data_IF_406995759112
#
_entry.id   IF_406995759112
#
_cell.length_a   1.000
_cell.length_b   1.000
_cell.length_c   1.000
_cell.angle_alpha   90.00
_cell.angle_beta   90.00
_cell.angle_gamma   90.00
#
_symmetry.space_group_name_H-M   'P 1'
#
loop_
_entity.id
_entity.type
_entity.pdbx_description
1 polymer ?
#
# COMPACT_ATOMS: atom_id res chain seq x y z
N UNK A 1 -105.84 -0.29 24.61
CA UNK A 1 -105.04 -0.95 23.62
C UNK A 1 -103.71 -1.14 23.95
N UNK A 2 -103.52 -2.38 24.27
CA UNK A 2 -101.94 -2.98 24.46
C UNK A 2 -101.03 -3.02 23.15
N UNK A 3 -99.96 -2.25 23.28
CA UNK A 3 -98.78 -3.06 22.15
C UNK A 3 -97.75 -3.46 22.97
N UNK A 4 -97.55 -4.79 22.35
CA UNK A 4 -96.55 -5.66 22.59
C UNK A 4 -95.04 -4.91 21.78
N UNK A 5 -93.90 -5.11 22.87
CA UNK A 5 -92.84 -5.06 22.09
C UNK A 5 -92.29 -6.39 22.33
N UNK A 6 -91.33 -6.68 21.34
CA UNK A 6 -90.93 -8.30 21.07
C UNK A 6 -89.26 -7.60 21.24
N UNK A 7 -88.63 -7.90 22.15
CA UNK A 7 -87.05 -7.64 22.33
C UNK A 7 -86.54 -9.38 21.47
N UNK A 8 -85.26 -8.65 20.79
CA UNK A 8 -84.95 -9.20 19.30
C UNK A 8 -83.53 -9.39 20.78
N UNK A 9 -82.50 -10.62 20.54
CA UNK A 9 -81.07 -10.46 21.53
C UNK A 9 -79.99 -10.67 20.52
N UNK A 10 -79.20 -9.54 20.91
CA UNK A 10 -78.03 -9.29 20.68
C UNK A 10 -77.07 -10.34 20.55
N UNK A 11 -76.48 -9.95 19.39
CA UNK A 11 -74.79 -10.80 19.37
C UNK A 11 -74.28 -10.46 19.63
N UNK A 12 -73.16 -11.29 20.76
CA UNK A 12 -72.16 -10.77 20.92
C UNK A 12 -70.84 -10.55 20.04
N UNK A 13 -70.64 -9.55 18.78
CA UNK A 13 -69.25 -10.11 18.40
C UNK A 13 -67.74 -9.91 19.31
N UNK A 14 -67.03 -11.10 18.78
CA UNK A 14 -66.08 -11.59 19.20
C UNK A 14 -64.75 -10.84 18.37
N UNK A 15 -64.13 -9.35 18.97
CA UNK A 15 -62.78 -8.91 18.47
C UNK A 15 -61.88 -9.38 19.05
N UNK A 16 -61.54 -10.65 17.20
CA UNK A 16 -60.22 -11.16 17.16
C UNK A 16 -59.03 -9.79 17.41
N UNK A 17 -58.13 -9.87 17.86
CA UNK A 17 -57.00 -8.93 17.51
C UNK A 17 -55.68 -9.51 16.91
N UNK A 18 -55.70 -9.38 16.03
CA UNK A 18 -54.58 -10.00 15.24
C UNK A 18 -53.04 -9.07 15.74
N UNK A 19 -52.24 -9.78 16.68
CA UNK A 19 -51.04 -9.57 16.66
C UNK A 19 -49.96 -9.69 15.52
N UNK A 20 -49.42 -8.71 15.18
CA UNK A 20 -48.72 -8.77 14.07
C UNK A 20 -47.43 -8.18 14.69
N UNK A 21 -46.33 -9.50 14.79
CA UNK A 21 -45.39 -9.74 15.18
C UNK A 21 -44.21 -8.86 14.00
N UNK A 22 -44.14 -7.61 14.52
CA UNK A 22 -43.35 -7.03 12.95
C UNK A 22 -41.56 -7.07 13.36
N UNK A 23 -41.29 -8.40 13.25
CA UNK A 23 -39.62 -8.78 12.87
C UNK A 23 -38.77 -7.68 12.19
N UNK A 24 -38.31 -7.18 13.07
CA UNK A 24 -37.04 -6.35 12.70
C UNK A 24 -35.69 -6.98 12.27
N UNK A 25 -35.55 -7.54 10.83
CA UNK A 25 -34.37 -8.28 10.01
C UNK A 25 -33.51 -7.16 10.66
N UNK A 26 -32.99 -7.18 11.59
CA UNK A 26 -31.09 -6.43 11.74
C UNK A 26 -30.64 -6.95 10.62
N UNK A 27 -30.31 -6.36 9.54
CA UNK A 27 -29.31 -6.28 8.69
C UNK A 27 -28.03 -6.21 9.21
N UNK A 28 -27.59 -7.25 9.23
CA UNK A 28 -25.72 -7.31 9.66
C UNK A 28 -25.18 -7.44 8.78
N UNK A 29 -24.92 -5.94 7.71
CA UNK A 29 -23.67 -5.74 7.04
C UNK A 29 -22.66 -6.48 7.21
N UNK A 30 -22.44 -7.80 6.87
CA UNK A 30 -20.62 -7.83 6.84
C UNK A 30 -19.94 -7.13 6.42
N UNK A 31 -19.20 -6.33 7.58
CA UNK A 31 -18.04 -5.96 6.63
C UNK A 31 -16.97 -6.96 6.45
N UNK A 32 -16.65 -6.93 4.79
CA UNK A 32 -15.53 -7.69 4.73
C UNK A 32 -14.75 -7.63 5.10
N UNK A 33 -13.91 -7.91 5.60
CA UNK A 33 -12.63 -7.68 6.46
C UNK A 33 -11.70 -6.62 5.30
N UNK A 34 -11.59 -5.65 5.45
CA UNK A 34 -10.21 -5.12 4.90
C UNK A 34 -9.30 -5.90 5.07
N UNK A 35 -8.50 -6.25 3.69
CA UNK A 35 -7.40 -7.16 3.50
C UNK A 35 -6.43 -6.58 4.36
N UNK A 36 -5.24 -7.00 4.32
CA UNK A 36 -3.60 -6.14 5.33
C UNK A 36 -3.42 -5.39 4.46
N UNK A 37 -3.32 -4.29 5.45
CA UNK A 37 -2.74 -3.00 4.46
C UNK A 37 -0.73 -3.43 4.20
N UNK A 38 -0.95 -3.09 2.73
CA UNK A 38 0.79 -2.92 2.12
C UNK A 38 1.93 -1.73 3.15
N UNK A 39 2.24 -1.65 3.51
CA UNK A 39 3.05 -0.45 4.07
C UNK A 39 4.49 -0.58 3.59
N UNK A 40 5.20 0.24 2.94
CA UNK A 40 5.99 0.37 2.23
C UNK A 40 6.96 1.79 3.29
N UNK A 41 7.81 1.60 3.84
CA UNK A 41 8.47 2.11 4.77
C UNK A 41 9.90 2.11 4.95
N UNK A 42 10.86 2.70 5.78
CA UNK A 42 12.76 2.19 6.16
C UNK A 42 12.88 0.88 5.54
N UNK A 43 12.38 0.03 6.52
CA UNK A 43 12.57 -1.13 6.07
C UNK A 43 12.63 -1.90 5.21
N UNK A 44 12.33 -0.96 3.93
CA UNK A 44 11.66 -1.89 3.11
C UNK A 44 12.70 -0.66 1.37
N UNK A 45 13.99 -0.80 1.86
CA UNK A 45 14.97 0.05 1.21
C UNK A 45 16.08 -1.49 1.09
N UNK A 46 15.90 -2.48 0.77
CA UNK A 46 16.93 -3.16 0.77
C UNK A 46 16.30 -4.20 -0.28
N UNK A 47 17.27 -4.83 -1.32
CA UNK A 47 16.64 -5.23 -2.83
C UNK A 47 17.39 -6.87 -2.35
N UNK A 48 18.06 -6.75 -1.50
CA UNK A 48 18.54 -8.52 -1.32
C UNK A 48 17.77 -9.45 -1.38
N UNK A 49 16.78 -8.97 -0.22
CA UNK A 49 15.65 -9.87 0.20
C UNK A 49 14.87 -10.53 -1.07
N UNK A 50 14.46 -9.37 -2.14
CA UNK A 50 13.57 -9.80 -3.15
C UNK A 50 13.76 -10.89 -4.16
N UNK A 51 13.10 -11.81 -3.79
CA UNK A 51 12.96 -12.98 -5.29
C UNK A 51 12.88 -12.31 -6.31
N UNK A 52 13.57 -12.78 -7.42
CA UNK A 52 13.83 -11.81 -8.58
C UNK A 52 12.78 -12.56 -9.54
N UNK A 53 11.94 -13.94 -8.87
CA UNK A 53 10.60 -14.60 -10.15
C UNK A 53 9.35 -12.80 -9.71
N UNK A 54 9.50 -12.21 -8.08
CA UNK A 54 8.55 -11.81 -8.18
C UNK A 54 8.75 -10.08 -8.39
N UNK A 55 9.49 -9.74 -8.97
CA UNK A 55 10.20 -8.76 -9.90
C UNK A 55 9.77 -8.77 -11.22
N UNK A 56 9.83 -10.39 -11.97
CA UNK A 56 9.84 -10.17 -12.98
C UNK A 56 8.00 -10.17 -13.50
N UNK A 57 7.44 -11.25 -12.06
CA UNK A 57 5.99 -11.28 -11.98
C UNK A 57 5.62 -9.37 -12.04
N UNK A 58 5.75 -8.34 -10.84
CA UNK A 58 5.77 -7.11 -10.80
C UNK A 58 5.32 -6.51 -12.33
N UNK A 59 6.74 -6.76 -12.90
CA UNK A 59 7.16 -6.29 -14.12
C UNK A 59 6.26 -6.57 -15.49
N UNK A 60 5.57 -7.81 -15.32
CA UNK A 60 4.68 -8.59 -16.30
C UNK A 60 2.84 -7.91 -15.84
N UNK A 61 3.11 -7.99 -14.62
CA UNK A 61 1.63 -7.37 -14.37
C UNK A 61 0.98 -6.08 -14.58
N UNK A 62 1.79 -5.37 -14.09
CA UNK A 62 1.54 -3.75 -13.38
C UNK A 62 2.31 -2.52 -15.04
N UNK A 63 1.34 -1.96 -14.95
CA UNK A 63 1.78 -1.03 -15.89
C UNK A 63 1.03 0.66 -15.09
N UNK A 64 2.07 1.27 -14.61
CA UNK A 64 1.89 1.75 -13.69
C UNK A 64 2.34 3.40 -14.63
N UNK A 65 1.44 4.33 -13.66
CA UNK A 65 1.38 5.81 -14.11
C UNK A 65 1.42 6.85 -12.73
N UNK A 66 2.80 7.21 -12.57
CA UNK A 66 3.05 8.30 -11.72
C UNK A 66 3.23 9.61 -12.09
N UNK A 67 1.92 10.49 -11.24
CA UNK A 67 1.74 11.88 -11.40
C UNK A 67 2.73 12.66 -10.27
N UNK A 68 3.63 13.43 -10.49
CA UNK A 68 4.66 13.93 -9.59
C UNK A 68 5.36 15.26 -9.99
N UNK A 69 6.02 15.93 -9.54
CA UNK A 69 7.11 17.07 -9.55
C UNK A 69 8.19 16.61 -8.59
N UNK A 70 8.55 17.53 -8.15
CA UNK A 70 10.58 18.07 -8.28
C UNK A 70 10.49 16.59 -6.52
N UNK A 71 9.94 16.65 -5.90
CA UNK A 71 9.82 15.97 -4.87
C UNK A 71 9.65 14.24 -5.45
N UNK A 72 8.49 14.11 -6.32
CA UNK A 72 8.48 13.02 -6.70
C UNK A 72 9.62 12.10 -7.30
N UNK A 73 10.27 13.02 -7.68
CA UNK A 73 11.44 12.47 -9.08
C UNK A 73 12.46 12.24 -8.12
N UNK A 74 12.36 11.92 -7.05
CA UNK A 74 13.69 11.43 -6.23
C UNK A 74 13.38 10.23 -6.17
N UNK A 75 11.96 9.20 -6.17
CA UNK A 75 11.67 7.80 -6.54
C UNK A 75 12.21 7.69 -7.95
N UNK A 76 12.21 8.10 -8.72
CA UNK A 76 12.68 7.78 -10.38
C UNK A 76 14.05 7.87 -10.23
N UNK A 77 14.62 9.04 -9.72
CA UNK A 77 16.10 9.19 -9.62
C UNK A 77 16.83 7.73 -8.78
N UNK A 78 16.05 7.21 -7.78
CA UNK A 78 16.73 6.19 -7.20
C UNK A 78 16.39 5.06 -7.92
N UNK A 79 15.68 4.92 -8.91
CA UNK A 79 15.09 3.64 -9.58
C UNK A 79 15.94 3.84 -10.91
N UNK A 80 16.79 4.86 -11.08
CA UNK A 80 17.25 4.75 -12.45
C UNK A 80 19.37 4.61 -12.31
N UNK A 81 19.14 4.87 -10.79
CA UNK A 81 20.40 4.69 -9.78
C UNK A 81 20.72 2.94 -10.23
N UNK A 82 19.46 2.32 -9.62
CA UNK A 82 19.19 0.58 -9.85
C UNK A 82 19.11 0.27 -10.98
N UNK A 83 18.46 0.82 -12.31
CA UNK A 83 18.37 0.62 -13.31
C UNK A 83 19.73 0.18 -14.19
N UNK A 84 19.77 -0.82 -14.70
CA UNK A 84 21.05 -1.10 -15.59
C UNK A 84 20.54 -1.14 -17.16
N UNK A 85 21.33 -2.22 -17.72
CA UNK A 85 21.19 -2.27 -19.03
C UNK A 85 19.75 -2.56 -19.26
N UNK A 86 19.35 -1.98 -20.71
CA UNK A 86 17.71 -2.74 -21.48
C UNK A 86 17.45 -3.82 -21.21
N UNK A 87 17.03 -4.62 -20.54
CA UNK A 87 16.55 -6.29 -20.02
C UNK A 87 16.77 -6.68 -19.00
N UNK A 88 17.97 -5.71 -17.97
CA UNK A 88 18.08 -6.02 -16.70
C UNK A 88 16.74 -6.37 -15.35
N UNK A 89 17.28 -6.69 -14.53
CA UNK A 89 15.87 -7.32 -13.76
C UNK A 89 15.48 -5.70 -13.30
N UNK A 90 16.03 -5.02 -12.78
CA UNK A 90 15.21 -3.68 -12.60
C UNK A 90 14.90 -3.04 -13.61
N UNK A 91 14.80 -3.38 -15.20
CA UNK A 91 14.81 -2.13 -15.72
C UNK A 91 13.26 -1.80 -15.90
N UNK A 92 13.13 -0.30 -16.16
CA UNK A 92 11.69 -0.01 -16.60
C UNK A 92 11.80 1.37 -17.78
N UNK A 93 10.94 1.22 -18.56
CA UNK A 93 10.82 2.48 -19.57
C UNK A 93 9.46 2.77 -19.15
N UNK A 94 9.26 3.81 -20.15
CA UNK A 94 7.51 4.08 -20.91
C UNK A 94 6.55 2.92 -21.15
N UNK A 95 7.08 2.48 -21.82
CA UNK A 95 6.36 1.34 -22.53
C UNK A 95 6.43 -0.36 -22.64
N UNK A 96 7.66 -0.30 -20.95
CA UNK A 96 8.11 -1.59 -21.02
C UNK A 96 8.37 -2.73 -21.85
N UNK A 97 9.32 -1.92 -22.55
CA UNK A 97 9.87 -2.53 -23.47
C UNK A 97 11.30 -3.70 -23.13
N UNK A 98 11.39 -4.55 -23.55
CA UNK A 98 12.79 -5.72 -23.30
C UNK A 98 12.17 -6.45 -22.23
N UNK A 99 10.91 -6.23 -21.59
CA UNK A 99 10.83 -6.61 -20.31
C UNK A 99 11.27 -6.02 -19.31
N UNK A 100 11.01 -4.69 -19.13
CA UNK A 100 10.36 -3.85 -18.32
C UNK A 100 9.71 -3.38 -18.06
N UNK A 101 9.47 -2.76 -16.78
CA UNK A 101 8.25 -2.48 -15.92
C UNK A 101 7.48 -0.97 -17.04
N UNK A 102 6.34 -1.01 -17.58
CA UNK A 102 6.12 -0.27 -18.20
C UNK A 102 5.47 0.93 -17.04
N UNK A 103 6.33 2.30 -17.10
CA UNK A 103 5.81 3.62 -16.37
C UNK A 103 5.64 4.98 -17.09
N UNK A 104 4.41 5.34 -16.81
CA UNK A 104 4.28 6.56 -17.18
C UNK A 104 4.91 7.54 -16.37
N UNK A 105 6.22 8.17 -16.51
CA UNK A 105 6.69 9.01 -15.68
C UNK A 105 5.87 10.63 -15.80
N UNK A 106 6.05 11.62 -14.85
CA UNK A 106 5.20 12.68 -14.85
C UNK A 106 3.71 12.16 -15.33
N UNK A 107 3.30 11.56 -15.59
CA UNK A 107 1.94 11.31 -15.97
C UNK A 107 0.45 10.70 -15.32
N UNK A 108 -0.41 11.37 -14.37
CA UNK A 108 -1.02 12.99 -15.41
C UNK A 108 0.12 13.88 -14.86
N UNK A 109 0.28 15.01 -15.44
CA UNK A 109 1.58 15.89 -14.45
C UNK A 109 0.81 16.46 -13.28
N UNK A 110 1.81 17.22 -12.70
CA UNK A 110 1.51 17.90 -11.26
C UNK A 110 1.53 17.34 -9.79
N UNK A 111 1.21 17.81 -9.18
CA UNK A 111 1.24 16.85 -7.84
C UNK A 111 -0.03 17.21 -7.38
N UNK A 112 -0.43 16.43 -5.98
CA UNK A 112 -1.30 16.47 -5.13
C UNK A 112 -1.55 17.90 -4.71
N UNK A 113 -2.91 18.14 -4.59
CA UNK A 113 -3.29 19.37 -3.97
C UNK A 113 -2.68 20.70 -4.77
N UNK A 114 -2.21 20.58 -5.93
CA UNK A 114 -1.48 21.84 -6.90
C UNK A 114 -2.44 21.54 -8.33
N UNK A 115 -2.97 22.68 -8.87
CA UNK A 115 -3.42 23.96 -8.12
C UNK A 115 -4.23 23.78 -7.17
N UNK A 116 -5.21 22.87 -7.02
CA UNK A 116 -6.18 22.70 -5.87
C UNK A 116 -6.34 21.34 -5.24
N UNK A 117 -7.31 20.63 -4.37
CA UNK A 117 -7.27 19.55 -3.71
C UNK A 117 -7.75 18.43 -5.08
N UNK A 118 -8.70 18.88 -5.96
CA UNK A 118 -9.52 18.16 -7.10
C UNK A 118 -8.67 18.06 -8.11
N UNK A 119 -7.95 18.78 -8.79
CA UNK A 119 -7.27 18.37 -10.52
C UNK A 119 -6.61 17.01 -10.23
N UNK A 120 -5.66 16.99 -9.42
CA UNK A 120 -5.14 15.46 -9.71
C UNK A 120 -6.02 14.52 -9.55
N UNK A 121 -7.49 14.53 -8.91
CA UNK A 121 -8.18 13.55 -9.11
C UNK A 121 -9.01 13.19 -10.92
N UNK A 122 -9.09 14.60 -11.10
CA UNK A 122 -9.90 14.94 -12.64
C UNK A 122 -8.84 14.54 -13.36
N UNK A 123 -7.74 14.51 -13.17
CA UNK A 123 -6.32 14.12 -14.44
C UNK A 123 -6.73 12.56 -14.67
N UNK A 124 -6.71 12.05 -13.27
CA UNK A 124 -6.48 10.63 -13.37
C UNK A 124 -7.60 9.95 -13.68
N UNK A 125 -9.37 10.20 -13.76
CA UNK A 125 -9.83 9.91 -14.47
C UNK A 125 -9.91 10.05 -16.28
N UNK A 126 -9.62 11.52 -16.09
CA UNK A 126 -9.87 11.48 -17.47
C UNK A 126 -8.10 10.46 -18.53
N UNK A 127 -7.47 10.60 -17.66
CA UNK A 127 -5.99 9.64 -18.25
C UNK A 127 -7.16 8.46 -18.33
N UNK A 128 -7.30 7.27 -17.01
CA UNK A 128 -8.40 6.43 -17.17
C UNK A 128 -9.43 5.89 -18.06
N UNK A 129 -10.14 7.01 -18.45
CA UNK A 129 -11.37 6.76 -19.61
C UNK A 129 -10.95 7.20 -20.50
N UNK A 130 -9.76 7.38 -20.70
CA UNK A 130 -9.19 7.40 -22.30
C UNK A 130 -8.66 6.67 -23.03
N UNK A 131 -9.71 6.07 -23.93
CA UNK A 131 -9.56 4.69 -24.99
C UNK A 131 -8.79 4.40 -25.71
N UNK A 132 -7.95 3.03 -25.12
CA UNK A 132 -6.86 2.14 -24.72
C UNK A 132 -5.63 2.48 -23.69
N UNK A 133 -6.76 3.16 -23.21
CA UNK A 133 -5.37 3.45 -21.64
C UNK A 133 -5.17 2.14 -20.90
N UNK A 134 -4.11 1.87 -20.60
CA UNK A 134 -3.74 0.15 -20.15
C UNK A 134 -3.37 0.71 -18.89
N UNK A 135 -3.29 1.23 -17.98
CA UNK A 135 -2.67 1.86 -16.56
C UNK A 135 -3.74 1.23 -15.97
N UNK A 136 -3.45 0.07 -14.97
CA UNK A 136 -3.61 -0.56 -13.56
C UNK A 136 -3.21 -0.28 -12.66
N UNK A 137 -2.25 0.37 -12.71
CA UNK A 137 -1.78 1.45 -11.50
C UNK A 137 -1.52 2.54 -11.22
N UNK A 138 -1.81 2.96 -9.99
CA UNK A 138 -1.64 4.93 -10.41
C UNK A 138 -0.87 5.10 -9.06
N UNK A 139 0.25 6.25 -9.29
CA UNK A 139 0.89 6.66 -7.68
C UNK A 139 0.69 7.75 -7.96
N UNK A 140 0.24 8.75 -7.33
CA UNK A 140 0.31 10.22 -7.26
C UNK A 140 1.83 10.56 -5.62
N UNK A 141 2.58 11.91 -6.12
CA UNK A 141 3.61 12.23 -5.00
C UNK A 141 2.81 13.81 -4.94
N UNK A 142 3.21 14.21 -3.21
CA UNK A 142 3.21 15.50 -2.67
C UNK A 142 4.22 16.27 -3.12
N UNK A 143 4.25 17.47 -3.71
CA UNK A 143 5.67 18.50 -3.11
C UNK A 143 5.09 19.33 -2.00
N UNK A 144 5.46 19.91 -1.54
CA UNK A 144 5.03 20.50 -0.01
C UNK A 144 3.64 20.92 0.61
N UNK A 145 2.22 20.03 -0.72
CA UNK A 145 0.92 20.45 -0.17
C UNK A 145 0.22 19.93 0.70
N UNK A 146 0.83 18.44 1.04
CA UNK A 146 0.83 17.87 2.33
C UNK A 146 0.55 18.70 3.78
N UNK A 147 1.94 19.49 3.84
CA UNK A 147 1.66 20.41 5.11
C UNK A 147 0.34 21.15 5.19
N UNK A 148 -1.10 20.71 5.37
CA UNK A 148 -2.43 21.18 5.31
C UNK A 148 -3.30 20.59 6.35
N UNK A 149 -4.38 21.59 6.28
CA UNK A 149 -5.15 21.07 7.43
C UNK A 149 -5.81 19.89 7.18
N UNK A 150 -6.34 19.30 8.48
CA UNK A 150 -6.80 17.75 8.79
C UNK A 150 -8.15 17.46 7.89
N UNK A 151 -9.19 18.59 7.46
CA UNK A 151 -9.89 18.81 6.61
C UNK A 151 -9.46 18.83 4.89
N UNK A 152 -8.53 19.22 4.61
CA UNK A 152 -7.72 19.26 3.27
C UNK A 152 -7.13 18.02 3.15
N UNK A 153 -6.59 17.54 4.17
CA UNK A 153 -6.31 16.03 4.06
C UNK A 153 -7.69 14.85 3.80
N UNK A 154 -8.33 14.97 4.36
CA UNK A 154 -9.81 14.07 4.30
C UNK A 154 -10.50 13.99 3.09
N UNK A 155 -10.00 15.49 2.62
CA UNK A 155 -10.56 15.60 1.12
C UNK A 155 -9.61 14.37 0.02
N UNK A 156 -8.27 14.68 0.06
CA UNK A 156 -7.54 13.72 -0.74
C UNK A 156 -8.11 12.33 -0.12
N UNK A 157 -8.21 12.03 1.04
CA UNK A 157 -8.54 10.29 1.20
C UNK A 157 -10.14 10.71 1.01
N UNK A 158 -10.53 10.80 0.99
CA UNK A 158 -12.19 10.50 0.06
C UNK A 158 -12.31 10.11 -1.27
N UNK A 159 -11.24 11.17 -2.09
CA UNK A 159 -11.08 11.40 -3.64
C UNK A 159 -10.35 9.89 -3.72
N UNK A 160 -9.49 9.21 -3.00
CA UNK A 160 -8.63 8.44 -3.37
C UNK A 160 -9.58 6.70 -3.18
N UNK A 161 -10.59 7.16 -2.03
CA UNK A 161 -11.57 5.97 -1.81
C UNK A 161 -12.49 5.64 -2.96
N UNK A 162 -12.91 7.02 -3.06
CA UNK A 162 -13.60 7.23 -4.46
C UNK A 162 -12.77 6.35 -5.70
N UNK A 163 -11.78 6.84 -6.05
CA UNK A 163 -11.43 6.06 -7.29
C UNK A 163 -11.28 4.85 -7.44
N UNK A 164 -10.72 4.42 -5.87
CA UNK A 164 -10.30 2.88 -5.81
C UNK A 164 -12.02 2.44 -6.37
N UNK A 165 -12.89 3.08 -5.79
CA UNK A 165 -14.50 2.28 -5.85
C UNK A 165 -14.84 2.46 -7.24
N UNK A 166 -14.45 3.27 -7.79
CA UNK A 166 -14.55 3.46 -9.18
C UNK A 166 -14.22 2.70 -10.73
N UNK A 167 -12.76 2.16 -9.77
CA UNK A 167 -12.20 1.97 -11.06
C UNK A 167 -11.05 0.31 -9.94
N UNK A 168 -12.20 -0.95 -9.56
CA UNK A 168 -11.91 -2.01 -8.73
C UNK A 168 -10.53 -2.63 -9.49
N UNK A 169 -10.65 -2.54 -11.05
CA UNK A 169 -9.36 -3.18 -11.34
C UNK A 169 -8.27 -2.01 -11.79
N UNK A 170 -8.31 -1.06 -11.16
CA UNK A 170 -6.99 -0.34 -10.35
C UNK A 170 -6.20 -0.01 -9.07
N UNK A 171 -4.96 -0.29 -9.21
CA UNK A 171 -4.48 -0.24 -7.74
C UNK A 171 -3.79 1.11 -7.71
N UNK A 172 -4.53 1.69 -6.55
CA UNK A 172 -3.94 3.02 -6.22
C UNK A 172 -2.81 2.97 -4.88
N UNK A 173 -2.14 3.64 -4.93
CA UNK A 173 -0.83 3.68 -4.15
C UNK A 173 -1.55 4.95 -2.81
N UNK A 174 -1.60 5.48 -2.37
CA UNK A 174 -1.08 6.28 -1.29
C UNK A 174 0.02 7.15 -1.10
N UNK A 175 0.49 7.76 -0.59
CA UNK A 175 1.95 8.28 -0.36
C UNK A 175 1.59 9.96 0.95
N UNK A 176 2.31 9.66 1.58
CA UNK A 176 3.13 10.30 2.79
C UNK A 176 3.87 11.76 1.98
N UNK A 177 3.66 12.54 2.86
CA UNK A 177 4.09 14.08 2.48
C UNK A 177 5.88 14.28 2.87
N UNK A 178 7.02 14.55 1.86
CA UNK A 178 7.96 14.93 2.61
C UNK A 178 8.30 15.60 4.00
N UNK A 179 9.57 15.40 4.35
CA UNK A 179 10.02 15.76 5.99
C UNK A 179 9.85 17.22 5.95
N UNK A 180 9.78 18.05 6.64
CA UNK A 180 9.83 19.70 6.35
C UNK A 180 10.80 20.11 7.68
N UNK A 181 11.35 19.63 7.97
CA UNK A 181 12.18 20.23 9.73
C UNK A 181 11.55 20.45 10.97
N UNK A 182 10.32 19.86 10.98
CA UNK A 182 8.70 20.50 12.09
C UNK A 182 9.11 18.94 13.07
N UNK A 183 9.86 18.18 13.06
CA UNK A 183 9.38 16.96 13.55
C UNK A 183 7.79 16.46 13.82
N UNK A 184 8.53 15.53 15.14
CA UNK A 184 7.01 14.84 15.18
C UNK A 184 6.10 15.46 15.75
N UNK A 185 6.24 17.10 16.19
CA UNK A 185 5.09 18.02 16.49
C UNK A 185 4.52 18.69 15.18
N UNK A 186 5.19 18.15 14.42
CA UNK A 186 4.75 19.18 13.01
C UNK A 186 3.53 18.53 12.69
N UNK A 187 2.56 19.77 11.86
CA UNK A 187 1.96 19.99 11.60
C UNK A 187 1.76 18.69 9.97
N UNK A 188 2.69 18.84 9.51
CA UNK A 188 3.03 17.68 8.32
C UNK A 188 2.74 16.20 8.96
N UNK A 189 3.57 16.36 10.12
CA UNK A 189 3.42 14.72 10.89
C UNK A 189 1.55 14.26 10.74
N UNK A 190 1.37 15.20 11.66
CA UNK A 190 -0.16 14.87 12.10
C UNK A 190 -0.38 14.72 10.95
N UNK A 191 -0.85 15.54 9.34
CA UNK A 191 -1.10 14.59 8.21
C UNK A 191 -0.62 13.13 7.66
N UNK A 192 0.35 13.09 7.87
CA UNK A 192 1.03 11.94 7.51
C UNK A 192 0.40 10.70 8.63
N UNK A 193 0.59 10.90 9.66
CA UNK A 193 -0.74 9.98 10.32
C UNK A 193 -1.63 10.10 9.99
N UNK A 194 -2.29 10.92 9.70
CA UNK A 194 -3.67 10.74 8.82
C UNK A 194 -4.39 10.42 7.73
N UNK A 195 -3.32 10.01 6.71
CA UNK A 195 -2.88 8.62 5.49
C UNK A 195 -2.39 7.58 6.26
N UNK A 196 -1.35 7.05 7.36
CA UNK A 196 -1.34 6.24 7.98
C UNK A 196 -2.55 5.10 8.49
N UNK A 197 -3.11 6.25 9.22
CA UNK A 197 -4.32 5.32 9.65
C UNK A 197 -5.25 5.19 8.95
N UNK A 198 -5.38 6.29 7.99
CA UNK A 198 -6.23 5.74 6.90
C UNK A 198 -6.10 4.42 6.09
N UNK A 199 -4.92 4.37 5.67
CA UNK A 199 -4.62 3.21 4.76
C UNK A 199 -4.80 1.83 5.62
N UNK A 200 -3.58 1.95 6.88
CA UNK A 200 -4.24 0.87 7.80
C UNK A 200 -5.73 0.40 7.85
N UNK A 201 -6.42 0.91 8.36
CA UNK A 201 -8.10 0.89 8.57
C UNK A 201 -9.18 0.60 7.09
N UNK A 202 -8.47 0.96 6.13
CA UNK A 202 -9.01 0.36 4.76
C UNK A 202 -8.11 -0.99 4.04
N UNK A 203 -7.36 -1.19 4.59
CA UNK A 203 -6.31 -2.34 3.39
C UNK A 203 -5.63 -1.82 2.61
N UNK A 204 -5.20 -0.47 2.05
CA UNK A 204 -4.68 -0.20 1.35
C UNK A 204 -3.49 0.01 1.02
N UNK A 205 -2.57 0.50 -0.24
CA UNK A 205 -1.02 0.48 -0.19
C UNK A 205 -0.88 1.80 0.07
N UNK A 206 0.14 2.38 0.68
CA UNK A 206 0.87 3.69 1.39
C UNK A 206 2.91 3.26 0.93
N UNK A 207 3.07 4.23 0.31
CA UNK A 207 4.40 4.54 0.31
C UNK A 207 4.38 5.53 1.07
N UNK A 208 5.38 5.15 2.31
CA UNK A 208 5.65 5.92 3.55
C UNK A 208 7.03 7.06 3.14
N UNK A 209 6.70 7.88 1.79
CA UNK A 209 8.03 8.46 1.41
C UNK A 209 9.08 9.41 3.16
N UNK A 210 7.44 10.35 3.75
CA UNK A 210 8.31 10.38 5.46
C UNK A 210 9.07 9.55 6.08
N UNK A 211 8.73 8.46 5.70
CA UNK A 211 8.99 7.40 7.14
C UNK A 211 10.76 7.02 6.53
N UNK A 212 10.66 6.74 5.42
CA UNK A 212 12.11 6.48 4.37
C UNK A 212 13.12 7.73 4.62
N UNK A 213 12.75 8.89 4.45
CA UNK A 213 12.98 9.85 4.98
C UNK A 213 13.83 9.96 6.51
N UNK A 214 13.19 9.49 7.22
CA UNK A 214 13.33 9.76 8.44
C UNK A 214 14.35 8.65 9.27
N UNK A 215 14.81 8.14 8.38
CA UNK A 215 15.69 7.34 9.08
C UNK A 215 17.09 6.53 7.84
N UNK A 216 18.67 6.58 8.63
CA UNK A 216 19.14 6.01 7.08
C UNK A 216 19.17 4.44 7.67
N UNK A 217 20.37 4.18 6.40
CA UNK A 217 20.48 2.91 6.49
C UNK A 217 20.65 1.63 7.71
N UNK A 218 21.06 2.07 8.29
CA UNK A 218 21.32 1.35 9.45
C UNK A 218 19.85 1.63 10.95
N UNK A 219 19.40 1.72 10.34
CA UNK A 219 18.02 2.08 10.71
C UNK A 219 17.61 3.51 12.03
N UNK A 220 18.96 3.98 12.00
CA UNK A 220 18.98 5.54 12.86
C UNK A 220 18.10 6.58 12.89
N UNK A 221 17.61 7.01 13.74
CA UNK A 221 16.01 8.00 14.01
C UNK A 221 16.18 8.95 13.91
N UNK A 222 15.59 10.10 12.64
CA UNK A 222 15.91 11.43 12.56
C UNK A 222 14.95 12.47 12.78
N UNK A 223 14.13 12.03 12.54
CA UNK A 223 12.86 12.69 12.52
C UNK A 223 12.46 13.26 14.19
N UNK A 224 12.91 13.03 15.23
CA UNK A 224 12.80 13.99 16.70
C UNK A 224 14.08 14.53 17.02
N UNK A 225 14.70 14.91 15.59
CA UNK A 225 15.77 15.52 15.83
C UNK A 225 15.91 16.98 14.80
N UNK A 226 14.60 16.66 14.39
CA UNK A 226 14.20 17.54 13.17
C UNK A 226 14.39 17.64 11.84
N UNK A 227 14.62 16.59 11.29
CA UNK A 227 15.10 16.33 10.00
C UNK A 227 14.20 16.66 8.87
N UNK A 228 14.62 17.08 8.01
CA UNK A 228 14.19 17.75 6.36
C UNK A 228 14.45 16.93 5.20
N UNK A 229 13.80 16.98 4.29
CA UNK A 229 13.54 16.61 2.83
C UNK A 229 15.42 16.68 2.57
N UNK A 230 16.13 17.43 2.55
CA UNK A 230 17.22 17.61 2.31
C UNK A 230 18.40 16.34 3.11
N UNK A 231 18.16 15.66 3.88
CA UNK A 231 18.48 15.32 4.94
C UNK A 231 19.30 16.02 6.38
N UNK A 232 19.17 17.13 6.66
CA UNK A 232 19.67 17.64 7.32
C UNK A 232 18.66 17.71 9.21
N UNK A 233 19.88 17.64 9.99
CA UNK A 233 19.10 17.40 11.26
C UNK A 233 19.60 18.13 12.42
N UNK A 234 19.17 18.59 13.67
CA UNK A 234 19.79 18.80 14.84
C UNK A 234 20.02 18.13 15.63
N UNK A 235 21.56 18.30 16.03
CA UNK A 235 22.22 17.82 17.48
C UNK A 235 23.02 18.56 18.12
N UNK A 236 23.13 18.54 19.67
CA UNK A 236 23.86 19.90 20.49
C UNK A 236 23.62 20.91 19.71
N UNK A 237 22.62 21.29 18.97
CA UNK A 237 22.41 23.15 18.37
C UNK A 237 23.67 22.94 16.88
N UNK A 238 24.17 21.69 16.55
CA UNK A 238 24.56 21.43 15.46
C UNK A 238 23.83 21.38 14.39
N UNK A 239 23.87 21.75 12.96
CA UNK A 239 23.30 21.25 11.80
C UNK A 239 23.42 20.26 11.54
N UNK A 240 23.93 19.49 11.01
CA UNK A 240 24.26 18.05 10.64
C UNK A 240 23.22 16.95 9.33
N UNK A 241 23.87 16.47 8.57
CA UNK A 241 23.27 15.71 7.02
C UNK A 241 23.26 14.07 7.50
N UNK A 242 22.60 13.74 7.84
CA UNK A 242 22.75 12.04 7.93
C UNK A 242 23.09 11.49 6.74
N UNK A 243 22.54 11.64 5.59
CA UNK A 243 23.09 10.66 4.47
C UNK A 243 24.02 10.99 4.08
N UNK A 244 24.72 12.33 4.68
CA UNK A 244 26.61 12.62 3.85
C UNK A 244 27.12 12.20 5.27
N UNK A 245 26.56 12.26 6.46
CA UNK A 245 27.69 11.45 7.99
C UNK A 245 27.45 9.54 7.35
N UNK A 246 26.38 9.38 6.83
CA UNK A 246 26.52 7.63 6.27
C UNK A 246 27.24 7.31 5.24
N UNK A 247 27.15 8.08 4.46
CA UNK A 247 28.24 7.76 3.12
C UNK A 247 29.51 8.12 3.30
N UNK A 248 29.80 8.83 4.30
CA UNK A 248 31.24 9.14 4.86
C UNK A 248 31.92 7.93 5.62
N UNK A 249 31.17 7.27 6.21
CA UNK A 249 31.16 5.84 7.00
C UNK A 249 31.55 4.83 6.37
N UNK A 250 30.35 4.48 5.12
CA UNK A 250 30.24 3.67 4.23
C UNK A 250 31.05 3.81 2.85
N UNK A 251 31.54 3.86 2.36
CA UNK A 251 32.98 4.59 1.41
C UNK A 251 32.52 3.29 -0.03
N UNK A 252 31.71 3.54 -0.56
CA UNK A 252 31.43 3.24 -2.08
C UNK A 252 30.73 2.07 -1.75
N UNK A 253 29.19 2.53 -1.06
CA UNK A 253 27.92 1.81 -0.80
C UNK A 253 27.29 3.22 -1.21
N UNK A 254 27.44 4.62 -0.93
CA UNK A 254 26.34 5.77 -2.13
C UNK A 254 26.59 5.69 -3.43
N UNK A 255 25.74 5.56 -3.76
CA UNK A 255 25.19 5.96 -5.04
C UNK A 255 25.33 7.67 -5.52
N UNK A 256 25.92 7.95 -7.24
CA UNK A 256 26.13 9.00 -7.01
C UNK A 256 24.89 9.46 -8.21
N UNK A 257 24.06 10.05 -7.75
CA UNK A 257 22.84 10.67 -8.89
C UNK A 257 22.06 11.89 -8.48
N UNK A 258 21.61 12.77 -9.33
CA UNK A 258 20.58 13.72 -8.75
C UNK A 258 19.29 13.44 -8.42
N UNK A 259 19.56 13.89 -7.08
CA UNK A 259 18.58 13.93 -6.12
C UNK A 259 17.29 15.50 -5.92
N UNK A 260 16.27 15.78 -6.20
CA UNK A 260 15.98 17.11 -5.94
C UNK A 260 15.26 17.01 -5.08
N UNK A 261 15.98 18.68 -4.40
CA UNK A 261 15.69 18.78 -2.59
C UNK A 261 16.09 17.44 -1.89
N UNK A 262 17.21 16.64 -2.12
CA UNK A 262 17.80 16.03 -1.22
C UNK A 262 19.25 15.18 -1.32
N UNK A 263 19.47 14.51 -0.73
CA UNK A 263 20.75 13.40 -1.25
C UNK A 263 20.89 12.48 -1.79
N UNK A 264 21.71 11.96 -2.63
CA UNK A 264 21.57 10.71 -3.73
C UNK A 264 21.26 9.50 -2.82
N UNK A 265 21.96 9.36 -1.59
CA UNK A 265 21.19 7.85 -0.73
C UNK A 265 19.93 7.99 -0.52
N UNK A 266 19.00 9.26 0.00
CA UNK A 266 17.79 9.44 0.17
C UNK A 266 16.88 8.41 -1.04
N UNK A 267 17.59 9.28 -2.48
CA UNK A 267 16.92 8.61 -3.65
C UNK A 267 17.24 7.42 -4.01
N UNK A 268 18.22 6.69 -3.94
CA UNK A 268 18.80 5.47 -3.59
C UNK A 268 17.82 4.64 -2.96
N UNK A 269 17.55 4.98 -1.30
CA UNK A 269 16.73 3.82 -0.39
C UNK A 269 15.19 3.97 -1.24
N UNK A 270 14.64 5.18 -1.74
CA UNK A 270 13.23 5.74 -2.02
C UNK A 270 13.19 4.67 -3.64
N UNK A 271 13.81 4.74 -4.38
CA UNK A 271 14.08 3.53 -5.50
C UNK A 271 14.09 2.57 -5.35
N UNK A 272 14.70 1.81 -4.26
CA UNK A 272 14.75 0.58 -3.36
C UNK A 272 13.48 -0.20 -3.07
N UNK A 273 13.01 0.79 -2.02
CA UNK A 273 12.17 0.97 -1.47
C UNK A 273 10.57 0.80 -2.93
N UNK A 274 10.56 1.25 -4.21
CA UNK A 274 9.60 1.50 -4.97
C UNK A 274 9.57 -0.12 -5.40
N UNK A 275 10.97 -0.69 -5.96
CA UNK A 275 10.91 -1.91 -6.33
C UNK A 275 10.63 -3.71 -5.08
N UNK A 276 10.69 -2.91 -4.06
CA UNK A 276 9.73 -4.01 -3.31
C UNK A 276 8.26 -3.57 -3.09
N UNK A 277 7.75 -2.44 -3.05
CA UNK A 277 6.55 -2.37 -3.57
C UNK A 277 5.36 -3.26 -4.86
N UNK A 278 6.47 -2.68 -5.71
CA UNK A 278 6.50 -3.43 -6.88
C UNK A 278 6.07 -5.00 -6.14
N UNK A 279 7.00 -5.86 -5.87
CA UNK A 279 7.22 -7.07 -5.25
C UNK A 279 5.96 -7.35 -4.50
N UNK A 280 5.63 -6.97 -3.64
CA UNK A 280 4.64 -7.16 -2.74
C UNK A 280 3.16 -6.82 -3.50
N UNK A 281 2.92 -6.08 -4.32
CA UNK A 281 2.07 -5.63 -5.33
C UNK A 281 1.40 -6.69 -6.18
N UNK A 282 3.02 -7.71 -6.58
CA UNK A 282 2.89 -8.97 -7.10
C UNK A 282 2.39 -9.56 -6.42
N UNK A 283 2.53 -10.16 -5.58
CA UNK A 283 1.84 -11.17 -4.36
C UNK A 283 3.09 -11.70 -3.46
N UNK A 284 4.38 -11.09 -3.21
CA UNK A 284 5.39 -11.36 -2.57
C UNK A 284 4.96 -10.89 -1.13
N UNK A 285 4.98 -11.77 -0.16
CA UNK A 285 4.76 -11.79 0.89
C UNK A 285 5.44 -11.01 1.85
N UNK A 286 6.73 -10.38 1.54
CA UNK A 286 7.89 -10.37 2.63
C UNK A 286 8.59 -11.30 2.97
N UNK A 287 9.88 -10.73 3.63
CA UNK A 287 10.93 -11.35 4.07
C UNK A 287 10.86 -12.35 5.04
N UNK A 288 9.68 -11.80 5.45
CA UNK A 288 9.26 -12.37 6.92
C UNK A 288 8.07 -13.47 7.10
N UNK A 289 7.77 -12.96 5.75
CA UNK A 289 6.56 -14.52 5.52
C UNK A 289 7.13 -15.79 5.49
N UNK A 290 7.20 -16.44 6.34
CA UNK A 290 7.31 -17.92 6.55
C UNK A 290 5.90 -19.09 5.56
N UNK A 291 5.61 -18.75 4.08
CA UNK A 291 4.88 -19.52 4.22
C UNK A 291 4.22 -20.76 4.50
N UNK A 292 5.32 -21.71 4.85
CA UNK A 292 5.36 -22.99 5.15
C UNK A 292 5.10 -23.11 6.50
N UNK A 293 4.87 -21.86 7.36
CA UNK A 293 4.53 -22.18 8.30
C UNK A 293 2.89 -21.97 8.40
N UNK A 294 2.64 -23.05 7.75
CA UNK A 294 0.61 -23.07 7.80
C UNK A 294 0.28 -23.32 8.98
N UNK A 295 0.97 -23.54 10.04
CA UNK A 295 0.10 -23.36 11.39
C UNK A 295 0.14 -21.79 11.83
N UNK A 296 0.82 -20.84 11.76
CA UNK A 296 1.39 -20.32 11.76
C UNK A 296 1.87 -19.95 12.97
N UNK A 297 3.22 -21.20 13.57
CA UNK A 297 3.22 -21.01 15.24
C UNK A 297 4.84 -20.32 15.45
N UNK A 298 5.34 -19.63 14.26
CA UNK A 298 6.88 -18.94 14.04
C UNK A 298 7.64 -20.38 14.05
N UNK A 299 7.38 -21.26 13.27
CA UNK A 299 8.20 -22.65 13.27
C UNK A 299 8.01 -23.10 12.28
N UNK A 300 8.28 -23.73 10.88
CA UNK A 300 8.41 -24.91 9.98
C UNK A 300 8.84 -25.93 10.66
N UNK A 301 7.53 -26.90 10.64
CA UNK A 301 8.44 -28.73 11.09
C UNK A 301 7.38 -29.42 10.81
N UNK A 302 7.17 -30.24 11.64
CA UNK A 302 6.15 -31.32 11.61
C UNK A 302 4.72 -31.22 11.59
N UNK A 303 4.11 -30.21 12.30
CA UNK A 303 2.95 -29.82 12.11
C UNK A 303 2.75 -29.58 10.61
N UNK A 304 3.20 -28.33 10.45
CA UNK A 304 3.22 -27.97 8.99
C UNK A 304 2.66 -28.97 7.67
N UNK A 305 4.18 -29.85 7.76
CA UNK A 305 4.19 -31.22 6.99
C UNK A 305 2.70 -31.53 7.20
N UNK A 306 1.99 -32.06 8.50
CA UNK A 306 0.83 -32.65 8.46
C UNK A 306 -0.17 -32.06 8.18
N UNK A 307 -0.24 -30.49 8.19
CA UNK A 307 -1.72 -30.35 7.84
C UNK A 307 -1.19 -29.96 6.04
N UNK A 308 -0.29 -30.02 4.98
CA UNK A 308 -0.12 -29.36 3.71
C UNK A 308 -1.02 -30.78 3.49
N UNK A 309 -0.13 -32.45 4.16
CA UNK A 309 -0.32 -33.74 3.39
C UNK A 309 -1.85 -34.03 3.86
N UNK A 310 -2.34 -32.90 5.24
CA UNK A 310 -3.95 -33.48 5.27
C UNK A 310 -4.92 -32.44 4.43
N UNK A 311 -4.17 -31.48 3.29
CA UNK A 311 -4.97 -30.38 2.77
C UNK A 311 -4.35 -31.25 0.87
N UNK A 312 -4.21 -32.59 0.66
CA UNK A 312 -3.65 -32.89 -0.05
C UNK A 312 -4.36 -33.35 -1.54
N UNK A 313 -4.53 -32.32 -2.92
CA UNK A 313 -5.17 -32.37 -3.80
C UNK A 313 -5.82 -31.04 -4.43
N UNK A 314 -6.41 -30.76 -4.93
CA UNK A 314 -7.53 -29.52 -5.31
C UNK A 314 -7.77 -28.95 -4.32
N UNK A 315 -7.07 -27.42 -4.35
CA UNK A 315 -7.02 -26.51 -2.65
C UNK A 315 -7.04 -25.17 -3.41
N UNK A 316 -7.62 -24.45 -3.90
CA UNK A 316 -7.77 -23.15 -4.55
C UNK A 316 -7.96 -22.13 -3.44
N UNK A 317 -6.69 -20.99 -3.01
CA UNK A 317 -7.03 -20.44 -2.28
C UNK A 317 -6.84 -20.74 -0.24
N UNK A 318 -5.90 -22.39 -0.19
CA UNK A 318 -6.01 -23.14 1.03
C UNK A 318 -4.29 -22.60 1.51
N UNK A 319 -4.39 -22.09 2.59
CA UNK A 319 -2.89 -21.93 3.52
C UNK A 319 -2.05 -23.38 3.06
N UNK A 320 -2.21 -24.30 2.68
CA UNK A 320 -1.42 -25.09 2.57
C UNK A 320 -1.03 -25.27 0.83
N UNK A 321 -1.37 -24.76 -0.20
CA UNK A 321 -1.02 -24.65 -1.29
C UNK A 321 -0.17 -23.41 -1.25
N UNK A 322 1.30 -24.19 -1.02
CA UNK A 322 2.62 -22.79 -0.64
C UNK A 322 3.08 -22.23 -2.01
N UNK A 323 2.59 -23.10 -2.95
CA UNK A 323 3.07 -22.74 -4.66
C UNK A 323 2.08 -21.68 -5.24
N UNK A 324 0.98 -21.31 -4.72
CA UNK A 324 -0.26 -20.99 -5.24
C UNK A 324 -0.40 -21.37 -6.69
N UNK A 325 -0.46 -22.87 -6.61
CA UNK A 325 -0.78 -23.39 -8.06
C UNK A 325 -2.29 -24.07 -8.07
N UNK A 326 -3.09 -23.76 -6.99
CA UNK A 326 -4.30 -24.38 -6.43
C UNK A 326 -4.32 -25.72 -6.43
N UNK A 327 -3.66 -26.42 -6.28
CA UNK A 327 -3.62 -27.65 -5.95
C UNK A 327 -2.40 -28.17 -5.00
N UNK A 328 -2.37 -28.67 -3.70
CA UNK A 328 -1.71 -29.36 -2.75
C UNK A 328 -1.15 -30.85 -2.83
N UNK A 329 0.68 -30.60 -3.25
CA UNK A 329 0.96 -31.96 -3.85
C UNK A 329 2.25 -31.50 -3.63
N UNK A 330 3.11 -32.04 -4.28
CA UNK A 330 4.65 -32.52 -3.84
C UNK A 330 5.39 -31.76 -4.51
N UNK A 331 5.15 -30.57 -4.61
CA UNK A 331 5.75 -29.38 -4.44
C UNK A 331 5.78 -28.11 -3.33
N UNK A 332 4.49 -28.28 -2.40
CA UNK A 332 4.27 -27.77 -1.85
C UNK A 332 4.81 -28.47 -0.26
N UNK A 333 4.69 -29.55 -0.33
CA UNK A 333 5.88 -30.28 0.70
C UNK A 333 7.66 -29.87 0.63
N UNK A 334 7.54 -29.90 -0.83
CA UNK A 334 9.18 -29.36 -0.98
C UNK A 334 9.75 -28.18 -0.27
N UNK A 335 8.52 -27.15 -0.42
CA UNK A 335 8.56 -25.54 0.59
C UNK A 335 8.99 -26.06 1.83
N UNK A 336 7.98 -26.88 2.43
CA UNK A 336 8.34 -27.28 3.59
C UNK A 336 9.05 -27.55 4.01
N UNK A 337 9.78 -28.86 3.59
CA UNK A 337 10.91 -28.80 3.67
C UNK A 337 12.43 -28.26 3.81
N UNK A 338 11.92 -27.13 2.58
CA UNK A 338 13.69 -26.31 2.74
C UNK A 338 13.36 -24.98 3.68
N UNK A 339 12.03 -24.76 4.10
CA UNK A 339 12.07 -24.00 5.30
C UNK A 339 12.03 -24.16 6.53
N UNK A 340 12.34 -25.41 6.73
CA UNK A 340 12.59 -26.11 7.94
C UNK A 340 13.35 -25.77 9.23
N UNK A 341 12.65 -25.03 10.28
CA UNK A 341 12.92 -24.61 11.16
C UNK A 341 12.43 -23.05 11.57
N UNK A 342 12.87 -22.05 12.71
CA UNK A 342 12.35 -20.97 12.96
C UNK A 342 12.06 -20.35 11.77
N UNK A 343 10.93 -19.50 11.55
CA UNK A 343 10.52 -18.36 10.96
C UNK A 343 10.92 -16.98 10.76
#
# INVERSE_FOLDING_TARGET
>A
MMHRHRRTPSIARRSILSLAVIGAALGFAAFAAAGEAIIIDHTCTELGPIPESWIEQAKAQFRLSYGHTSHGSQIVSGMNVIKDQPGSLYWWDHDGTQGGLSMWDYTPSGDLGNPDRYTWEVRTREMLDTPGCDRNCVMWSWCGQADTTEENMQIYLDLMSALIADYPDVTFIYMTGHLNGTGEEGNLHARNNQIREHVIATGGVLFDFADIESYDPDGDYFLDLYADDECWYWLDSEHRNWAIEWCDEHPGECSDCYCAHSQSLNCDMKGRAFWWMMARLAGWAGPDACPADVTGDETVDVLDLLEVLGAWGPCPDCPEDITDDGVVDVLDLLEVLSAWGPC
#
